data_IF_301301359948
#
_entry.id   IF_301301359948
#
_cell.length_a   1.000
_cell.length_b   1.000
_cell.length_c   1.000
_cell.angle_alpha   90.00
_cell.angle_beta   90.00
_cell.angle_gamma   90.00
#
_symmetry.space_group_name_H-M   'P 1'
#
loop_
_entity.id
_entity.type
_entity.pdbx_description
1 polymer ?
#
# COMPACT_ATOMS: atom_id res chain seq x y z
N UNK A 1 3.78 26.37 35.33
CA UNK A 1 5.25 25.61 34.75
C UNK A 1 4.35 24.03 35.28
N UNK A 2 3.51 23.75 35.83
CA UNK A 2 3.24 22.64 36.32
C UNK A 2 2.18 22.51 35.59
N UNK A 3 1.02 23.05 35.16
CA UNK A 3 0.16 23.19 33.93
C UNK A 3 0.64 22.88 32.21
N UNK A 4 1.93 23.11 32.15
CA UNK A 4 2.53 23.75 30.92
C UNK A 4 3.10 22.05 30.75
N UNK A 5 3.57 21.32 31.67
CA UNK A 5 4.10 20.02 31.55
C UNK A 5 3.15 19.43 31.59
N UNK A 6 2.00 19.38 31.99
CA UNK A 6 0.92 19.02 32.30
C UNK A 6 0.13 18.53 30.52
N UNK A 7 -0.01 19.61 30.27
CA UNK A 7 -0.53 19.71 28.33
C UNK A 7 0.53 19.18 27.58
N UNK A 8 2.11 18.95 27.86
CA UNK A 8 2.98 18.63 26.91
C UNK A 8 2.93 17.30 27.18
N UNK A 9 2.76 16.34 28.37
CA UNK A 9 2.45 14.86 28.64
C UNK A 9 1.06 14.49 27.86
N UNK A 10 -0.07 15.32 28.03
CA UNK A 10 -1.23 14.90 27.43
C UNK A 10 -1.29 14.83 25.69
N UNK A 11 -0.49 15.94 25.31
CA UNK A 11 -0.51 15.90 24.13
C UNK A 11 0.52 14.55 23.54
N UNK A 12 1.88 14.20 24.03
CA UNK A 12 2.32 13.21 23.63
C UNK A 12 1.66 11.90 23.65
N UNK A 13 1.10 11.53 24.67
CA UNK A 13 -0.11 10.87 24.68
C UNK A 13 -1.11 10.36 23.87
N UNK A 14 -1.79 11.57 23.30
CA UNK A 14 -2.76 11.75 22.32
C UNK A 14 -1.83 11.11 20.85
N UNK A 15 -0.60 11.65 20.83
CA UNK A 15 -0.05 11.54 19.60
C UNK A 15 -0.06 9.85 19.60
N UNK A 16 0.71 9.63 20.51
CA UNK A 16 1.02 8.15 20.80
C UNK A 16 -0.07 6.84 20.31
N UNK A 17 -1.26 7.15 21.29
CA UNK A 17 -2.37 6.58 21.00
C UNK A 17 -2.67 6.29 19.83
N UNK A 18 -2.83 7.88 18.92
CA UNK A 18 -3.20 7.89 17.01
C UNK A 18 -2.16 6.91 16.26
N UNK A 19 -1.06 6.97 16.56
CA UNK A 19 -0.35 6.03 16.02
C UNK A 19 -0.56 4.58 15.65
N UNK A 20 -1.36 4.50 16.88
CA UNK A 20 -1.44 2.69 17.48
C UNK A 20 -3.24 2.22 16.68
N UNK A 21 -3.96 3.56 15.95
CA UNK A 21 -5.13 3.04 16.03
C UNK A 21 -5.14 2.79 14.75
N UNK A 22 -4.17 2.60 13.90
CA UNK A 22 -4.10 2.25 12.70
C UNK A 22 -3.24 0.89 12.18
N UNK A 23 -3.59 0.11 11.30
CA UNK A 23 -2.59 -0.84 10.49
C UNK A 23 -1.14 -0.71 10.61
N UNK A 24 0.03 -1.63 11.22
CA UNK A 24 0.98 -1.79 10.76
C UNK A 24 1.50 -0.80 9.06
N UNK A 25 2.74 -0.05 9.35
CA UNK A 25 3.06 -0.16 8.13
C UNK A 25 3.38 -1.52 7.47
N UNK A 26 3.49 -1.66 6.03
CA UNK A 26 3.92 -2.92 5.10
C UNK A 26 4.43 -2.65 3.60
N UNK A 27 5.03 -3.54 2.95
CA UNK A 27 5.37 -3.16 1.89
C UNK A 27 4.84 -4.05 0.77
N UNK A 28 4.99 -3.94 -0.18
CA UNK A 28 4.40 -4.71 -1.66
C UNK A 28 5.38 -5.82 -1.74
N UNK A 29 5.54 -6.68 -2.61
CA UNK A 29 6.30 -7.40 -2.82
C UNK A 29 6.41 -7.30 -4.74
N UNK A 30 7.59 -7.32 -5.21
CA UNK A 30 7.69 -7.47 -6.85
C UNK A 30 6.21 -8.55 -7.15
N UNK A 31 5.39 -8.13 -7.57
CA UNK A 31 4.54 -8.48 -9.01
C UNK A 31 5.70 -10.19 -9.75
N UNK A 32 4.35 -10.94 -9.58
CA UNK A 32 5.03 -12.43 -10.89
C UNK A 32 3.59 -12.44 -11.59
N UNK A 33 4.44 -12.98 -12.59
CA UNK A 33 3.44 -13.67 -13.72
C UNK A 33 3.77 -14.93 -13.95
N UNK A 34 2.15 -15.72 -13.96
CA UNK A 34 2.62 -17.27 -13.93
C UNK A 34 1.07 -17.91 -15.08
N UNK A 35 1.25 -18.38 -16.08
CA UNK A 35 -0.08 -18.65 -16.76
C UNK A 35 -0.88 -17.81 -17.29
N UNK A 36 -0.26 -16.62 -17.89
CA UNK A 36 -1.02 -15.71 -18.38
C UNK A 36 -1.76 -14.61 -17.39
N UNK A 37 -1.24 -14.96 -15.97
CA UNK A 37 -1.63 -15.00 -14.98
C UNK A 37 -0.98 -13.68 -14.27
N UNK A 38 -1.42 -12.39 -13.45
CA UNK A 38 -0.84 -10.87 -13.16
C UNK A 38 -0.74 -11.56 -11.36
N UNK A 39 0.09 -11.97 -10.76
CA UNK A 39 -0.43 -12.31 -9.03
C UNK A 39 0.83 -11.29 -8.12
N UNK A 40 -0.10 -10.25 -7.65
CA UNK A 40 0.38 -9.46 -6.49
C UNK A 40 0.37 -10.27 -5.04
N UNK A 41 1.35 -9.86 -4.02
CA UNK A 41 1.34 -10.25 -2.68
C UNK A 41 1.61 -8.82 -1.63
N UNK A 42 2.05 -8.73 -0.48
CA UNK A 42 2.40 -7.91 0.09
C UNK A 42 2.55 -8.56 1.66
N UNK A 43 3.32 -8.09 2.20
CA UNK A 43 3.56 -8.50 3.80
C UNK A 43 2.50 -8.03 4.27
N UNK A 44 1.68 -8.95 5.29
CA UNK A 44 0.65 -9.15 5.87
C UNK A 44 0.87 -7.94 7.00
N UNK A 45 -0.09 -7.12 7.02
CA UNK A 45 0.22 -6.05 7.99
C UNK A 45 -0.65 -6.77 9.59
N UNK A 46 -0.67 -5.81 10.37
CA UNK A 46 -1.16 -5.99 11.81
C UNK A 46 -1.83 -4.60 12.52
N UNK A 47 -2.43 -5.17 13.41
CA UNK A 47 -3.10 -3.76 14.05
C UNK A 47 -2.63 -3.99 15.58
N UNK A 48 -2.11 -3.35 16.52
CA UNK A 48 -1.74 -3.65 18.03
C UNK A 48 -3.23 -3.77 19.00
N UNK A 49 -4.45 -3.53 18.13
CA UNK A 49 -5.24 -3.45 19.28
C UNK A 49 -6.35 -4.83 18.80
N UNK A 50 -5.55 -5.99 18.12
CA UNK A 50 -6.09 -7.36 17.45
C UNK A 50 -7.13 -7.30 16.89
N UNK A 51 -7.48 -6.06 16.17
CA UNK A 51 -9.05 -5.94 15.10
C UNK A 51 -7.90 -6.65 13.82
N UNK A 52 -9.76 -7.28 13.18
CA UNK A 52 -9.16 -7.64 12.05
C UNK A 52 -8.90 -7.04 10.59
N UNK A 53 -8.26 -7.39 9.61
CA UNK A 53 -7.87 -6.63 8.64
C UNK A 53 -8.38 -6.91 7.23
N UNK A 54 -8.36 -6.33 6.89
CA UNK A 54 -8.84 -5.87 5.22
C UNK A 54 -7.92 -5.40 4.08
N UNK A 55 -7.39 -5.78 3.17
CA UNK A 55 -6.69 -5.29 2.18
C UNK A 55 -7.44 -4.88 0.62
N UNK A 56 -7.49 -3.13 0.60
CA UNK A 56 -7.89 -2.89 -1.01
C UNK A 56 -6.87 -2.72 -1.83
N UNK A 57 -6.82 -3.21 -3.06
CA UNK A 57 -6.14 -3.15 -4.16
C UNK A 57 -6.47 -2.24 -5.33
N UNK A 58 -5.68 -1.04 -5.71
CA UNK A 58 -5.31 -0.68 -6.96
C UNK A 58 -4.77 -0.72 -7.80
N UNK A 59 -4.61 -1.29 -9.39
CA UNK A 59 -3.65 -0.98 -10.15
C UNK A 59 -4.25 -0.27 -11.65
N UNK A 60 -3.11 0.56 -11.71
CA UNK A 60 -3.58 1.99 -12.52
C UNK A 60 -2.45 2.16 -13.20
N UNK A 61 -2.42 2.70 -14.35
CA UNK A 61 -1.53 2.87 -15.64
C UNK A 61 -0.49 4.37 -15.05
N UNK A 62 -1.31 5.37 -14.06
CA UNK A 62 -0.59 6.49 -13.35
C UNK A 62 -0.53 6.35 -12.14
N UNK A 63 0.69 7.12 -12.02
CA UNK A 63 0.64 6.76 -10.27
C UNK A 63 -0.17 7.87 -8.89
N UNK A 64 -0.91 8.11 -9.98
CA UNK A 64 -1.90 8.82 -8.84
C UNK A 64 -3.10 7.56 -8.77
N UNK A 65 -2.85 6.91 -9.52
CA UNK A 65 -4.14 5.89 -9.36
C UNK A 65 -5.25 6.32 -9.52
N UNK A 66 -5.26 6.93 -10.81
CA UNK A 66 -6.66 7.68 -11.62
C UNK A 66 -7.17 6.65 -12.67
N UNK A 67 -6.14 6.44 -13.63
CA UNK A 67 -6.77 5.54 -14.69
C UNK A 67 -6.64 4.14 -14.57
N UNK A 68 -7.56 3.57 -13.68
CA UNK A 68 -7.15 1.88 -12.88
C UNK A 68 -8.09 0.88 -13.72
N UNK A 69 -6.75 -0.03 -13.79
CA UNK A 69 -7.28 -1.05 -15.09
C UNK A 69 -8.11 -2.40 -13.83
N UNK A 70 -7.76 -2.14 -12.57
CA UNK A 70 -8.14 -3.68 -11.83
C UNK A 70 -8.04 -2.63 -10.16
N UNK A 71 -9.30 -3.57 -9.61
CA UNK A 71 -9.33 -3.08 -7.94
C UNK A 71 -10.22 -4.12 -7.55
N UNK A 72 -9.58 -4.68 -6.31
CA UNK A 72 -10.20 -5.21 -5.44
C UNK A 72 -10.24 -4.65 -3.62
N UNK A 73 -12.01 -4.82 -3.22
CA UNK A 73 -11.69 -4.21 -2.00
C UNK A 73 -11.93 -5.61 -1.09
N UNK A 74 -11.72 -5.54 0.46
CA UNK A 74 -11.91 -6.26 1.11
C UNK A 74 -11.73 -7.20 1.36
N UNK A 75 -10.39 -8.16 0.84
CA UNK A 75 -9.68 -8.97 0.63
C UNK A 75 -8.76 -9.32 2.22
N UNK A 76 -9.29 -10.61 2.50
CA UNK A 76 -8.83 -10.87 3.78
C UNK A 76 -7.17 -11.53 3.76
N UNK A 77 -6.83 -12.28 2.59
CA UNK A 77 -5.68 -12.33 2.69
C UNK A 77 -4.55 -11.41 1.72
N UNK A 78 -3.32 -11.44 2.27
CA UNK A 78 -2.60 -10.03 1.42
C UNK A 78 -1.81 -10.46 0.10
N UNK A 79 -2.93 -10.88 -0.66
CA UNK A 79 -2.62 -11.53 -2.22
C UNK A 79 -3.57 -11.52 -3.20
N UNK A 80 -3.40 -11.04 -4.18
CA UNK A 80 -4.52 -11.19 -5.29
C UNK A 80 -3.76 -11.36 -6.43
N UNK A 81 -4.73 -12.18 -7.40
CA UNK A 81 -4.56 -12.00 -8.89
C UNK A 81 -5.27 -11.38 -10.01
N UNK A 82 -4.90 -11.08 -11.07
CA UNK A 82 -5.57 -10.40 -11.92
C UNK A 82 -5.49 -11.01 -13.68
N UNK A 83 -6.01 -10.84 -14.35
CA UNK A 83 -5.36 -11.56 -15.85
C UNK A 83 -3.94 -10.67 -16.00
N UNK A 84 -3.07 -10.58 -16.96
CA UNK A 84 -2.32 -10.18 -17.32
C UNK A 84 -2.70 -9.17 -18.42
N UNK A 85 -2.14 -8.18 -18.17
CA UNK A 85 -2.57 -6.90 -19.03
C UNK A 85 -1.35 -6.79 -19.52
N UNK A 86 -1.65 -5.79 -21.20
CA UNK A 86 -0.77 -5.88 -21.99
C UNK A 86 0.51 -5.01 -21.78
N UNK A 87 1.48 -4.87 -22.38
CA UNK A 87 2.80 -4.34 -22.48
C UNK A 87 2.73 -2.67 -21.98
N UNK A 88 3.19 -2.55 -20.98
CA UNK A 88 3.34 -1.05 -20.28
C UNK A 88 3.98 -0.81 -18.86
N UNK A 89 3.83 0.70 -18.60
CA UNK A 89 4.08 0.76 -17.23
C UNK A 89 2.85 1.10 -15.98
N UNK A 90 2.63 0.49 -15.49
CA UNK A 90 1.55 0.38 -14.30
C UNK A 90 2.42 0.59 -12.89
N UNK A 91 1.14 0.80 -11.97
CA UNK A 91 1.36 0.96 -10.63
C UNK A 91 -0.13 0.20 -10.18
N UNK A 92 0.50 -0.03 -8.73
CA UNK A 92 0.20 -1.38 -7.61
C UNK A 92 -0.16 -0.42 -6.05
N UNK A 93 -1.28 0.35 -6.07
CA UNK A 93 -1.57 0.78 -4.55
C UNK A 93 -2.34 -0.38 -3.56
N UNK A 94 -1.84 -0.42 -2.20
CA UNK A 94 -2.51 -1.82 -1.73
C UNK A 94 -2.73 -0.32 -0.04
N UNK A 95 -4.05 -0.37 0.70
CA UNK A 95 -4.38 -0.17 1.22
C UNK A 95 -4.52 -1.43 2.75
N UNK A 96 -3.99 -1.84 4.19
CA UNK A 96 -4.60 -2.20 5.03
C UNK A 96 -5.70 -0.99 5.69
N UNK A 97 -6.74 -1.84 5.73
CA UNK A 97 -8.12 -1.21 6.61
C UNK A 97 -8.56 -2.05 8.25
N UNK A 98 -8.45 -1.54 9.26
CA UNK A 98 -8.77 -2.71 10.19
C UNK A 98 -10.48 -2.06 10.64
N UNK A 99 -11.02 -3.02 11.71
CA UNK A 99 -12.58 -2.54 11.31
C UNK A 99 -13.17 -1.79 11.90
N UNK A 100 -12.50 -0.54 12.84
CA UNK A 100 -12.65 1.28 12.96
C UNK A 100 -12.43 1.89 11.94
N UNK A 101 -12.42 1.24 10.79
CA UNK A 101 -12.41 1.82 9.64
C UNK A 101 -10.79 2.89 9.45
N UNK A 102 -9.69 2.76 10.46
CA UNK A 102 -8.44 2.68 9.96
C UNK A 102 -7.76 2.32 9.22
N UNK A 103 -6.81 3.61 8.28
CA UNK A 103 -6.17 2.64 6.96
C UNK A 103 -4.71 3.22 7.11
N UNK A 104 -3.75 1.72 6.61
CA UNK A 104 -2.31 2.49 6.38
C UNK A 104 -2.04 1.88 5.19
N UNK A 105 -1.58 2.60 4.51
CA UNK A 105 -1.11 2.70 2.48
C UNK A 105 0.29 1.89 2.79
N UNK A 106 0.13 1.03 1.51
CA UNK A 106 1.78 0.09 2.25
C UNK A 106 3.19 1.64 2.01
N UNK A 107 4.12 1.22 2.30
CA UNK A 107 5.26 1.82 2.68
C UNK A 107 6.30 1.92 1.09
N UNK A 108 5.78 1.29 0.44
CA UNK A 108 6.50 1.89 -0.92
C UNK A 108 5.98 2.86 -2.05
N UNK A 109 6.69 3.56 -2.42
CA UNK A 109 7.33 5.26 -3.23
C UNK A 109 7.68 5.02 -4.60
N UNK A 110 6.95 6.12 -5.51
CA UNK A 110 7.27 6.44 -6.50
C UNK A 110 7.97 8.00 -6.85
N UNK A 111 9.28 7.93 -6.95
CA UNK A 111 9.94 9.39 -6.89
C UNK A 111 9.39 10.00 -8.84
N UNK A 112 9.14 11.05 -8.50
CA UNK A 112 8.67 12.01 -9.01
C UNK A 112 9.96 13.47 -9.39
N UNK A 113 9.82 14.16 -10.48
CA UNK A 113 10.33 15.37 -10.21
C UNK A 113 9.87 16.35 -9.36
N UNK A 114 8.69 15.80 -8.63
CA UNK A 114 8.54 16.97 -7.41
C UNK A 114 8.54 16.27 -6.12
N UNK A 115 9.05 14.88 -5.86
CA UNK A 115 9.14 14.32 -4.73
C UNK A 115 8.69 13.06 -5.17
N UNK A 116 8.75 12.24 -3.70
CA UNK A 116 8.05 10.53 -3.48
C UNK A 116 6.77 11.05 -3.36
N UNK A 117 5.91 9.67 -3.93
CA UNK A 117 4.51 9.51 -3.91
C UNK A 117 4.29 8.02 -3.60
N UNK A 118 3.95 8.22 -1.99
CA UNK A 118 3.81 7.03 -1.37
C UNK A 118 2.71 6.24 -1.52
N UNK A 119 2.83 5.02 -1.09
CA UNK A 119 1.47 3.75 -1.00
C UNK A 119 1.08 2.78 -2.64
N UNK A 120 2.67 3.57 -3.41
CA UNK A 120 2.28 2.99 -4.72
C UNK A 120 3.53 2.31 -5.09
N UNK A 121 3.72 1.55 -5.77
CA UNK A 121 4.80 0.56 -6.16
C UNK A 121 4.79 1.06 -8.09
N UNK A 122 5.44 0.88 -8.77
CA UNK A 122 5.62 0.96 -10.17
C UNK A 122 6.39 -0.63 -10.63
N UNK A 123 5.83 -1.09 -11.74
CA UNK A 123 6.29 -2.04 -12.26
C UNK A 123 6.02 -2.29 -14.11
N UNK A 124 6.76 -2.63 -14.43
CA UNK A 124 6.68 -3.02 -16.19
C UNK A 124 6.28 -3.95 -16.81
N UNK A 125 4.79 -3.93 -17.85
CA UNK A 125 5.53 -5.75 -18.16
C UNK A 125 5.74 -5.25 -19.71
N UNK A 126 6.64 -6.19 -20.10
CA UNK A 126 7.25 -6.31 -21.46
C UNK A 126 6.74 -8.08 -22.29
N UNK A 127 6.61 -8.42 -23.33
CA UNK A 127 6.19 -9.59 -23.53
C UNK A 127 5.77 -10.62 -22.64
N UNK A 128 4.61 -10.10 -21.86
CA UNK A 128 4.15 -11.11 -20.90
C UNK A 128 4.95 -11.37 -19.90
N UNK A 129 6.28 -10.64 -19.25
CA UNK A 129 6.46 -10.58 -18.06
C UNK A 129 7.41 -9.52 -17.61
N UNK A 130 7.49 -9.74 -15.91
CA UNK A 130 7.22 -8.23 -15.46
C UNK A 130 9.15 -7.80 -15.16
N UNK A 131 9.21 -6.49 -15.62
CA UNK A 131 10.48 -6.07 -15.90
C UNK A 131 10.59 -4.94 -14.79
N UNK A 132 11.28 -4.88 -13.66
CA UNK A 132 11.74 -4.04 -13.19
C UNK A 132 12.58 -2.64 -13.43
N UNK A 133 12.28 -1.62 -13.23
CA UNK A 133 13.05 -0.57 -13.88
C UNK A 133 13.66 -0.10 -12.41
N UNK A 134 15.14 -0.12 -12.54
CA UNK A 134 15.92 0.08 -11.27
C UNK A 134 15.78 1.65 -10.82
N UNK A 135 15.45 2.59 -11.79
CA UNK A 135 15.01 3.84 -11.24
C UNK A 135 13.65 4.15 -10.86
N UNK A 136 13.04 3.86 -10.95
CA UNK A 136 11.39 3.78 -9.99
C UNK A 136 11.30 3.43 -8.85
N UNK A 137 12.96 3.53 -8.01
CA UNK A 137 12.84 3.53 -6.60
C UNK A 137 13.66 4.61 -6.20
#
# INVERSE_FOLDING_TARGET
VAGQLHDEVAQNYRIYKESFDKPMPFFIDAPQTADGKLKFSWDASYDFRDEDLSYDVTVAKDYLCEDVIFSKTDLALPETVTDLPGDGQYFIRVRARNTSGKTQDAFDYYMTDTGKTYGTRCFYIKSGKIVEDVNAR
#
